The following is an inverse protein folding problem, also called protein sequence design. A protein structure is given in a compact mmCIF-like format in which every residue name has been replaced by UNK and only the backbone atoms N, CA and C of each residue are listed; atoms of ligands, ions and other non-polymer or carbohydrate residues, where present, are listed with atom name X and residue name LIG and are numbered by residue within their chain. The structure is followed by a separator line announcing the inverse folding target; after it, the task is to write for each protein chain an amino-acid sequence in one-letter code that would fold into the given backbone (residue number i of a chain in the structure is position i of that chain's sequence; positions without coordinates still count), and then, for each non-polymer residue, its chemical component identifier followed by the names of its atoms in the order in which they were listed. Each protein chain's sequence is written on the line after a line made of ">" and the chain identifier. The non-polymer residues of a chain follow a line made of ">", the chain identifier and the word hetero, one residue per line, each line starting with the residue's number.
data_IF_738230507066
#
_entry.id   IF_738230507066
#
_cell.length_a   1.000
_cell.length_b   1.000
_cell.length_c   1.000
_cell.angle_alpha   90.00
_cell.angle_beta   90.00
_cell.angle_gamma   90.00
#
_symmetry.space_group_name_H-M   'P 1'
#
loop_
_entity.id
_entity.type
_entity.pdbx_description
1 polymer ?
#
# COMPACT_ATOMS: atom_id res chain seq x y z
N UNK A 1 58.83 3.67 -4.66
CA UNK A 1 57.53 3.47 -5.61
C UNK A 1 56.42 2.41 -5.61
N UNK A 2 57.37 1.39 -5.03
CA UNK A 2 56.52 -0.02 -5.08
C UNK A 2 55.45 -0.39 -3.75
N UNK A 3 55.96 0.81 -2.69
CA UNK A 3 55.24 0.27 -1.17
C UNK A 3 53.89 1.39 -1.66
N UNK A 4 53.59 2.29 -2.20
CA UNK A 4 52.56 2.94 -2.93
C UNK A 4 51.75 1.86 -3.23
N UNK A 5 52.08 1.36 -4.37
CA UNK A 5 51.47 0.15 -4.99
C UNK A 5 50.57 -0.17 -4.02
N UNK A 6 51.33 -0.84 -3.00
CA UNK A 6 50.66 -1.75 -2.06
C UNK A 6 49.25 -1.07 -1.20
N UNK A 7 49.43 0.41 -0.91
CA UNK A 7 48.41 0.96 -0.20
C UNK A 7 46.88 1.27 -1.43
N UNK A 8 47.38 1.67 -2.60
CA UNK A 8 46.71 1.80 -3.60
C UNK A 8 45.93 0.44 -3.62
N UNK A 9 46.27 -0.82 -3.94
CA UNK A 9 45.87 -1.89 -3.93
C UNK A 9 44.78 -1.83 -2.86
N UNK A 10 45.49 -1.68 -1.66
CA UNK A 10 44.30 -1.79 -0.36
C UNK A 10 42.96 -0.92 -0.48
N UNK A 11 42.94 0.18 -1.22
CA UNK A 11 42.20 1.81 -1.23
C UNK A 11 41.20 0.68 -1.97
N UNK A 12 41.80 0.16 -3.09
CA UNK A 12 40.83 -0.68 -3.94
C UNK A 12 40.13 -1.80 -3.76
N UNK A 13 40.71 -2.29 -2.61
CA UNK A 13 40.19 -3.49 -2.04
C UNK A 13 38.42 -3.10 -1.37
N UNK A 14 39.30 -1.85 -0.63
CA UNK A 14 38.29 -1.38 0.35
C UNK A 14 37.30 -0.78 -0.50
N UNK A 15 37.35 -0.51 -1.17
CA UNK A 15 36.23 0.30 -2.38
C UNK A 15 35.32 -0.33 -2.64
N UNK A 16 36.13 -1.51 -3.40
CA UNK A 16 35.23 -2.48 -3.80
C UNK A 16 34.66 -3.16 -2.63
N UNK A 17 34.75 -3.34 -1.55
CA UNK A 17 34.08 -4.26 -0.25
C UNK A 17 33.04 -2.76 -0.23
N UNK A 18 32.86 -1.51 -0.03
CA UNK A 18 32.53 -0.55 0.27
C UNK A 18 31.33 -0.80 -0.38
N UNK A 19 31.35 -0.71 -1.84
CA UNK A 19 30.28 -0.55 -3.10
C UNK A 19 29.79 -1.80 -2.58
N UNK A 20 30.11 -3.32 -2.66
CA UNK A 20 29.75 -4.45 -2.38
C UNK A 20 28.76 -4.39 -1.22
N UNK A 21 29.06 -3.67 -0.13
CA UNK A 21 28.13 -3.59 0.68
C UNK A 21 27.39 -2.70 0.87
N UNK A 22 27.52 -1.60 0.27
CA UNK A 22 26.25 -0.74 0.22
C UNK A 22 25.64 -1.04 -1.25
N UNK A 23 26.04 -1.83 -1.92
CA UNK A 23 25.04 -2.02 -2.95
C UNK A 23 24.74 -3.79 -2.78
N UNK A 24 25.24 -4.66 -2.11
CA UNK A 24 24.19 -5.95 -1.93
C UNK A 24 23.73 -5.94 -0.42
N UNK A 25 23.37 -4.75 0.05
CA UNK A 25 22.20 -4.90 1.25
C UNK A 25 20.88 -5.57 0.86
N UNK A 26 20.62 -6.37 -0.09
CA UNK A 26 19.76 -7.40 -0.61
C UNK A 26 19.86 -8.17 0.99
N UNK A 27 18.13 -7.89 1.57
CA UNK A 27 17.68 -8.36 2.67
C UNK A 27 18.23 -9.45 3.64
N UNK A 28 18.01 -8.33 4.97
CA UNK A 28 18.79 -9.09 6.37
C UNK A 28 18.80 -10.45 6.27
N UNK A 29 19.46 -10.57 7.28
CA UNK A 29 20.41 -12.50 7.71
C UNK A 29 19.47 -13.49 7.87
N UNK A 30 17.97 -13.48 7.44
CA UNK A 30 17.12 -14.63 7.96
C UNK A 30 16.62 -14.58 6.24
N UNK A 31 16.50 -15.54 5.69
CA UNK A 31 15.96 -16.59 4.70
C UNK A 31 14.62 -17.13 4.86
N UNK A 32 14.13 -17.39 3.96
CA UNK A 32 12.73 -18.16 3.52
C UNK A 32 10.96 -17.77 3.69
N UNK A 33 10.54 -18.44 3.44
CA UNK A 33 8.98 -18.05 3.42
C UNK A 33 8.32 -17.29 4.39
N UNK A 34 8.55 -17.47 5.77
CA UNK A 34 8.23 -16.55 6.83
C UNK A 34 8.38 -15.61 7.17
N UNK A 35 9.26 -14.94 5.73
CA UNK A 35 9.04 -13.33 5.71
C UNK A 35 8.87 -12.64 4.72
N UNK A 36 7.44 -13.76 3.94
CA UNK A 36 7.03 -13.57 2.94
C UNK A 36 5.62 -12.38 3.14
N UNK A 37 6.04 -10.82 3.86
CA UNK A 37 5.03 -9.98 3.59
C UNK A 37 5.25 -9.05 2.64
N UNK A 38 5.92 -8.46 2.25
CA UNK A 38 5.85 -7.02 1.08
C UNK A 38 5.93 -8.04 0.04
N UNK A 39 5.18 -7.33 -0.98
CA UNK A 39 5.12 -7.24 -2.40
C UNK A 39 5.87 -6.23 -3.23
N UNK A 40 6.85 -6.64 -4.02
CA UNK A 40 8.05 -4.96 -4.34
C UNK A 40 7.38 -5.01 -5.77
N UNK A 41 7.32 -5.90 -7.05
CA UNK A 41 5.85 -5.58 -7.87
C UNK A 41 4.25 -5.63 -7.81
N UNK A 42 3.96 -4.39 -6.86
CA UNK A 42 2.68 -4.31 -6.71
C UNK A 42 2.17 -4.27 -8.40
N UNK A 43 2.35 -4.35 -9.57
CA UNK A 43 1.85 -4.20 -10.53
C UNK A 43 1.14 -5.30 -11.09
N UNK A 44 1.89 -6.36 -10.25
CA UNK A 44 1.43 -7.46 -10.73
C UNK A 44 0.12 -8.44 -10.03
N UNK A 45 -0.05 -7.77 -9.03
CA UNK A 45 -1.17 -7.71 -7.82
C UNK A 45 -2.69 -7.31 -8.89
N UNK A 46 -3.39 -8.70 -8.69
CA UNK A 46 -4.66 -8.42 -8.94
C UNK A 46 -5.71 -8.51 -8.06
N UNK A 47 -5.56 -9.22 -7.28
CA UNK A 47 -6.92 -9.52 -6.41
C UNK A 47 -6.47 -9.11 -4.72
N UNK A 48 -7.14 -8.34 -3.96
CA UNK A 48 -6.77 -8.58 -2.51
C UNK A 48 -8.07 -8.41 -1.82
N UNK A 49 -7.90 -9.83 -0.94
CA UNK A 49 -8.59 -9.75 0.29
C UNK A 49 -8.55 -9.84 1.80
N UNK A 50 -9.11 -8.96 2.29
CA UNK A 50 -9.13 -8.75 3.54
C UNK A 50 -10.38 -9.27 4.89
N UNK A 51 -10.11 -9.56 5.46
CA UNK A 51 -11.13 -10.64 6.89
C UNK A 51 -10.65 -9.82 8.10
N UNK A 52 -11.64 -9.71 8.62
CA UNK A 52 -11.56 -9.39 10.48
C UNK A 52 -12.05 -10.68 11.22
N UNK A 53 -12.16 -10.57 12.67
CA UNK A 53 -12.95 -11.49 13.66
C UNK A 53 -14.34 -10.41 14.32
N UNK A 54 -14.30 -9.60 13.39
CA UNK A 54 -15.83 -8.54 13.70
C UNK A 54 -16.35 -9.16 12.55
N UNK A 55 -16.03 -10.31 11.41
CA UNK A 55 -16.91 -10.24 10.18
C UNK A 55 -17.14 -9.43 9.46
N UNK A 56 -16.01 -8.61 9.09
CA UNK A 56 -15.83 -7.91 8.12
C UNK A 56 -15.21 -8.52 7.07
N UNK A 57 -16.04 -7.69 5.95
CA UNK A 57 -14.67 -8.96 4.30
C UNK A 57 -14.69 -7.56 3.54
N UNK A 58 -13.26 -7.64 2.65
CA UNK A 58 -13.02 -6.94 1.50
C UNK A 58 -12.57 -7.28 0.74
N UNK A 59 -13.34 -7.59 -0.47
CA UNK A 59 -12.70 -7.83 -1.57
C UNK A 59 -12.35 -7.29 -2.66
N UNK A 60 -11.41 -6.89 -3.33
CA UNK A 60 -11.33 -6.03 -4.41
C UNK A 60 -10.40 -6.71 -5.88
N UNK A 61 -10.82 -6.65 -6.44
CA UNK A 61 -10.39 -7.10 -7.86
C UNK A 61 -9.81 -5.99 -8.85
N UNK A 62 -8.51 -6.21 -9.48
CA UNK A 62 -8.12 -4.97 -10.40
C UNK A 62 -9.17 -5.53 -11.90
N UNK A 63 -9.52 -4.33 -12.26
CA UNK A 63 -10.37 -4.08 -13.66
C UNK A 63 -10.00 -3.51 -14.41
N UNK A 64 -9.53 -3.17 -15.81
CA UNK A 64 -9.52 -2.44 -16.82
C UNK A 64 -9.12 -1.15 -16.17
N UNK A 65 -9.90 -0.10 -15.99
CA UNK A 65 -9.92 1.31 -15.67
C UNK A 65 -9.70 1.33 -13.95
N UNK A 66 -9.30 0.42 -13.07
CA UNK A 66 -9.09 0.62 -11.73
C UNK A 66 -9.19 -1.03 -11.01
N UNK A 67 -9.58 -0.43 -9.40
CA UNK A 67 -10.26 -1.56 -8.82
C UNK A 67 -11.78 -1.40 -8.64
N UNK A 68 -12.51 -2.38 -8.42
CA UNK A 68 -13.78 -2.91 -8.16
C UNK A 68 -13.71 -4.07 -7.30
N UNK A 69 -15.08 -3.30 -6.29
CA UNK A 69 -14.98 -4.93 -5.42
C UNK A 69 -15.85 -5.66 -5.52
N UNK A 70 -16.24 -6.81 -5.22
CA UNK A 70 -16.71 -8.30 -5.26
C UNK A 70 -18.01 -7.99 -6.04
N UNK A 71 -18.90 -6.92 -5.27
CA UNK A 71 -20.25 -6.45 -6.00
C UNK A 71 -20.32 -5.51 -7.23
N UNK A 72 -18.95 -5.31 -8.10
CA UNK A 72 -18.89 -4.43 -9.29
C UNK A 72 -18.60 -2.67 -8.74
N UNK A 73 -18.91 -2.65 -7.56
CA UNK A 73 -18.70 -0.48 -7.17
C UNK A 73 -16.87 -0.58 -6.95
N UNK A 74 -16.75 0.43 -7.71
CA UNK A 74 -15.78 1.20 -8.00
C UNK A 74 -14.93 1.31 -6.63
N UNK A 75 -13.55 1.21 -6.35
CA UNK A 75 -12.88 1.44 -4.86
C UNK A 75 -12.63 2.66 -5.39
N UNK A 76 -12.36 3.47 -4.40
CA UNK A 76 -11.59 4.84 -3.94
C UNK A 76 -10.31 4.51 -5.03
N UNK A 77 -9.45 5.34 -5.95
CA UNK A 77 -8.17 5.28 -6.02
C UNK A 77 -7.38 5.45 -4.66
N UNK A 78 -7.12 6.36 -3.72
CA UNK A 78 -6.44 6.79 -2.94
C UNK A 78 -6.25 5.89 -1.86
N UNK A 79 -7.30 4.92 -1.54
CA UNK A 79 -7.14 3.66 -0.76
C UNK A 79 -6.82 2.73 -1.10
N UNK A 80 -6.58 2.46 -2.69
CA UNK A 80 -5.43 1.44 -3.44
C UNK A 80 -4.34 1.75 -3.07
N UNK A 81 -3.90 2.79 -3.74
CA UNK A 81 -2.42 3.77 -3.88
C UNK A 81 -2.01 3.52 -2.26
N UNK A 82 -2.43 3.49 -1.02
CA UNK A 82 -2.27 3.49 -0.03
C UNK A 82 -1.80 2.12 0.58
N UNK A 83 -2.57 1.18 0.05
CA UNK A 83 -3.01 -0.14 0.27
C UNK A 83 -1.20 -0.59 -0.55
N UNK A 84 -1.63 -0.51 -1.63
CA UNK A 84 -0.35 -1.03 -2.47
C UNK A 84 0.95 -0.55 -2.59
N UNK A 85 1.16 0.94 -2.10
CA UNK A 85 2.44 1.57 -1.32
C UNK A 85 2.71 0.54 0.26
N UNK A 86 1.53 0.52 0.72
CA UNK A 86 1.71 -0.06 2.15
C UNK A 86 2.96 -1.80 1.97
N UNK A 87 2.38 -2.07 0.98
CA UNK A 87 2.36 -3.32 0.71
C UNK A 87 4.23 -3.48 -0.23
N UNK A 88 4.39 -2.75 -0.89
CA UNK A 88 5.75 -2.43 -1.59
C UNK A 88 6.51 -1.89 -0.59
N UNK A 89 6.38 -1.08 0.59
CA UNK A 89 6.67 -0.42 1.67
C UNK A 89 7.28 -0.94 2.91
N UNK A 90 6.59 -2.20 3.74
CA UNK A 90 6.82 -2.49 4.32
C UNK A 90 7.82 -3.50 4.49
N UNK A 91 8.82 -3.61 5.68
CA UNK A 91 9.43 -4.40 6.20
C UNK A 91 9.80 -4.46 7.49
N UNK A 92 10.61 -6.09 7.99
CA UNK A 92 10.49 -6.48 8.82
C UNK A 92 11.64 -6.03 9.73
N UNK A 93 11.09 -5.51 10.43
CA UNK A 93 12.41 -4.69 11.14
C UNK A 93 12.99 -5.70 12.71
N UNK A 94 12.33 -6.41 13.13
CA UNK A 94 12.70 -7.34 13.97
C UNK A 94 11.85 -8.87 14.19
N UNK A 95 12.44 -10.30 14.67
CA UNK A 95 11.48 -10.96 14.86
C UNK A 95 11.15 -10.35 16.42
N UNK A 96 9.68 -11.34 16.59
CA UNK A 96 9.43 -11.21 18.17
C UNK A 96 10.55 -11.65 19.12
N UNK A 97 10.41 -10.96 20.41
CA UNK A 97 11.39 -11.50 21.51
C UNK A 97 10.28 -12.55 21.98
N UNK A 98 11.49 -13.54 22.54
CA UNK A 98 11.04 -15.00 23.36
C UNK A 98 10.02 -14.79 24.53
N UNK A 99 10.60 -14.22 24.97
CA UNK A 99 9.19 -13.05 26.19
C UNK A 99 8.13 -12.89 25.81
N UNK A 100 7.79 -12.52 25.05
CA UNK A 100 6.70 -11.92 24.09
C UNK A 100 5.91 -12.85 23.29
N UNK A 101 6.42 -13.83 22.90
CA UNK A 101 6.25 -15.17 21.72
C UNK A 101 4.97 -15.46 22.13
N UNK A 102 4.43 -16.04 23.48
CA UNK A 102 3.19 -16.61 23.32
C UNK A 102 2.09 -15.23 23.91
N UNK A 103 2.34 -14.40 24.39
CA UNK A 103 1.35 -13.32 24.43
C UNK A 103 1.26 -12.65 22.46
N UNK A 104 2.27 -12.25 22.02
CA UNK A 104 1.68 -11.99 20.69
C UNK A 104 0.87 -12.88 19.95
N UNK A 105 1.57 -14.08 19.95
CA UNK A 105 0.92 -15.40 19.23
C UNK A 105 -1.18 -15.37 19.75
N UNK A 106 -1.11 -15.20 21.07
CA UNK A 106 -2.62 -15.17 21.40
C UNK A 106 -3.29 -14.19 20.91
N UNK A 107 -2.39 -13.02 21.03
CA UNK A 107 -3.21 -11.63 20.61
C UNK A 107 -3.48 -11.40 19.44
N UNK A 108 -2.65 -11.64 18.48
CA UNK A 108 -3.17 -12.24 16.87
C UNK A 108 -4.31 -13.10 16.81
N UNK A 109 -4.07 -14.38 17.19
CA UNK A 109 -5.16 -14.87 17.35
C UNK A 109 -6.61 -14.03 18.02
N UNK A 110 -6.68 -13.83 18.48
CA UNK A 110 -7.84 -13.24 19.31
C UNK A 110 -7.97 -11.63 18.09
N UNK A 111 -6.92 -11.06 18.14
CA UNK A 111 -7.96 -9.83 17.19
C UNK A 111 -6.18 -9.63 15.76
N UNK A 112 -6.86 -9.81 14.65
CA UNK A 112 -6.15 -9.92 13.31
C UNK A 112 -7.11 -10.13 12.47
N UNK A 113 -6.23 -8.47 11.20
CA UNK A 113 -6.54 -9.04 9.77
C UNK A 113 -6.25 -9.52 9.06
N UNK A 114 -6.81 -10.55 8.67
CA UNK A 114 -6.48 -11.49 7.48
C UNK A 114 -6.14 -10.49 6.24
N UNK A 115 -4.58 -10.79 5.65
CA UNK A 115 -4.90 -10.04 4.37
C UNK A 115 -4.52 -11.49 3.31
N UNK A 116 -4.97 -11.58 2.06
CA UNK A 116 -4.56 -12.48 1.13
C UNK A 116 -4.18 -11.83 -0.07
N UNK A 117 -3.21 -11.96 -0.82
CA UNK A 117 -2.67 -11.06 -2.09
C UNK A 117 -2.37 -11.97 -3.30
N UNK A 118 -3.08 -11.51 -4.17
CA UNK A 118 -3.40 -12.69 -5.47
C UNK A 118 -2.59 -12.22 -6.55
N UNK A 119 -2.20 -12.94 -7.49
CA UNK A 119 -2.11 -12.51 -9.13
C UNK A 119 -3.09 -12.31 -9.78
N UNK A 120 -2.95 -10.89 -10.55
CA UNK A 120 -4.12 -11.18 -12.27
C UNK A 120 -4.58 -12.88 -12.15
N UNK A 121 -3.74 -13.82 -12.61
CA UNK A 121 -3.91 -15.43 -12.42
C UNK A 121 -4.24 -15.96 -11.71
N UNK A 122 -4.74 -15.35 -10.56
CA UNK A 122 -5.18 -16.13 -9.38
C UNK A 122 -4.79 -16.59 -8.57
N UNK A 123 -2.59 -16.45 -9.09
CA UNK A 123 -2.03 -17.40 -7.80
C UNK A 123 -1.83 -16.33 -6.90
N UNK A 124 -2.08 -17.00 -5.55
CA UNK A 124 -1.57 -15.97 -4.33
C UNK A 124 0.03 -16.09 -4.33
N UNK A 125 0.23 -14.57 -3.58
CA UNK A 125 1.49 -14.06 -3.78
C UNK A 125 1.81 -14.20 -2.24
N UNK A 126 0.88 -13.53 -1.25
CA UNK A 126 1.23 -13.71 -0.13
C UNK A 126 0.01 -14.09 0.55
N UNK A 127 0.00 -14.77 2.19
CA UNK A 127 -1.20 -14.96 2.95
C UNK A 127 -0.61 -14.36 4.18
N UNK A 128 -0.92 -13.50 4.95
CA UNK A 128 -0.56 -13.14 6.54
C UNK A 128 -1.35 -12.43 7.52
N UNK A 129 -1.35 -12.58 8.76
CA UNK A 129 -2.53 -11.90 9.20
C UNK A 129 -1.55 -10.89 10.25
N UNK A 130 -2.03 -9.56 9.94
CA UNK A 130 -1.93 -8.63 11.15
C UNK A 130 -2.22 -8.29 11.77
N UNK A 131 -1.66 -8.19 13.12
CA UNK A 131 -2.16 -8.28 14.57
C UNK A 131 -2.05 -6.87 15.10
N UNK A 132 -2.19 -6.42 16.58
CA UNK A 132 -2.10 -5.58 17.40
C UNK A 132 -0.92 -5.27 16.83
N UNK A 133 -1.07 -3.22 17.63
CA UNK A 133 0.39 -2.70 17.56
C UNK A 133 1.54 -3.10 18.08
N UNK A 134 2.38 -2.98 17.52
CA UNK A 134 4.30 -3.27 18.15
C UNK A 134 4.21 -2.48 19.70
N UNK A 135 4.53 -2.81 20.72
CA UNK A 135 5.23 -2.27 21.99
C UNK A 135 5.40 -1.09 21.88
N UNK A 136 6.40 -0.63 21.18
CA UNK A 136 7.29 0.43 20.70
C UNK A 136 5.77 1.92 20.02
N UNK A 137 4.72 1.51 19.95
CA UNK A 137 3.64 2.23 19.11
C UNK A 137 3.61 2.39 17.89
N UNK A 138 5.04 1.58 17.21
CA UNK A 138 4.86 1.36 15.58
C UNK A 138 5.15 0.09 14.75
N UNK A 139 4.41 0.13 13.78
CA UNK A 139 4.33 -0.83 13.50
C UNK A 139 3.65 -1.39 14.02
N UNK A 140 3.01 -3.38 13.55
CA UNK A 140 2.34 -4.38 13.96
C UNK A 140 3.20 -5.52 14.44
N UNK A 141 2.59 -6.18 14.79
CA UNK A 141 2.89 -7.59 15.02
C UNK A 141 2.36 -8.83 14.03
N UNK A 142 2.96 -9.22 12.72
CA UNK A 142 2.30 -9.34 12.11
C UNK A 142 2.91 -11.49 11.55
N UNK A 143 2.04 -12.33 11.32
CA UNK A 143 2.21 -13.81 10.89
C UNK A 143 2.10 -14.15 9.69
N UNK A 144 3.26 -14.92 9.04
CA UNK A 144 2.91 -15.54 7.69
C UNK A 144 1.86 -16.86 8.09
N UNK A 145 0.71 -16.71 7.12
CA UNK A 145 0.13 -18.01 7.21
C UNK A 145 0.95 -19.16 6.84
N UNK A 146 0.59 -20.37 7.79
CA UNK A 146 1.20 -21.24 8.02
C UNK A 146 2.80 -21.28 8.92
N UNK A 147 3.48 -20.05 9.37
CA UNK A 147 4.64 -19.91 9.36
C UNK A 147 4.41 -19.86 11.22
N UNK A 148 5.33 -20.15 11.93
CA UNK A 148 5.51 -20.16 12.97
C UNK A 148 6.50 -18.92 14.14
N UNK A 149 6.86 -18.01 13.29
CA UNK A 149 7.66 -17.13 13.71
C UNK A 149 6.72 -15.85 13.39
N UNK A 150 6.93 -14.84 14.68
CA UNK A 150 5.62 -13.80 14.14
C UNK A 150 7.07 -12.40 14.03
N UNK A 151 6.82 -11.53 13.64
CA UNK A 151 7.57 -10.55 13.25
C UNK A 151 7.14 -9.01 13.84
N UNK A 152 7.67 -8.57 13.89
CA UNK A 152 7.64 -6.51 13.60
C UNK A 152 7.67 -5.91 12.70
N UNK A 153 6.69 -5.76 12.07
CA UNK A 153 7.07 -5.12 10.75
C UNK A 153 6.48 -3.27 11.10
N UNK A 154 7.21 -2.82 10.29
CA UNK A 154 6.83 -1.26 9.96
C UNK A 154 7.12 -0.89 8.53
N UNK A 155 6.81 0.42 8.44
CA UNK A 155 6.95 1.39 6.81
C UNK A 155 8.01 2.14 7.53
N UNK A 156 8.75 2.31 6.44
CA UNK A 156 10.60 2.99 7.09
C UNK A 156 9.62 4.82 6.97
N UNK A 157 10.44 5.25 7.94
CA UNK A 157 9.43 6.94 7.34
C UNK A 157 7.95 7.31 8.33
N UNK A 158 7.91 5.98 8.45
CA UNK A 158 6.11 6.19 8.85
C UNK A 158 6.04 6.15 9.81
N UNK A 159 5.54 7.45 11.12
CA UNK A 159 5.12 7.59 12.30
C UNK A 159 3.60 6.97 12.83
N UNK A 160 3.45 5.45 12.37
CA UNK A 160 2.28 4.81 13.25
C UNK A 160 2.20 3.48 12.50
N UNK A 161 1.35 2.76 12.23
CA UNK A 161 0.75 1.13 12.48
C UNK A 161 0.26 0.91 11.29
N UNK A 162 1.01 -0.11 10.73
CA UNK A 162 0.18 -0.85 9.35
C UNK A 162 -1.45 -1.20 9.26
N UNK A 163 -1.51 -1.54 10.11
CA UNK A 163 -3.15 -2.10 10.37
C UNK A 163 -4.14 -0.68 10.47
N UNK A 164 -3.81 0.76 9.84
CA UNK A 164 -4.27 1.62 10.14
C UNK A 164 -4.15 2.25 8.49
N UNK A 165 -3.76 1.20 7.81
CA UNK A 165 -3.59 1.27 6.00
C UNK A 165 -4.86 0.30 5.44
N UNK A 166 -5.47 -0.41 6.76
CA UNK A 166 -6.69 -1.51 6.09
C UNK A 166 -7.48 -0.88 6.76
N UNK A 167 -8.44 0.01 6.27
CA UNK A 167 -9.95 0.31 6.93
C UNK A 167 -10.70 -0.72 6.67
N UNK A 168 -11.38 -1.66 7.67
CA UNK A 168 -12.02 -2.97 7.41
C UNK A 168 -13.69 -2.12 7.35
N UNK A 169 -13.67 -1.08 7.49
CA UNK A 169 -15.40 -0.43 6.87
C UNK A 169 -15.49 -0.44 5.51
N UNK A 170 -16.63 -1.26 4.97
CA UNK A 170 -16.46 -1.23 3.63
C UNK A 170 -16.90 0.30 2.91
N UNK A 171 -17.64 0.83 3.61
CA UNK A 171 -18.43 2.19 2.86
C UNK A 171 -16.62 3.30 2.82
N UNK A 172 -15.67 2.96 3.10
CA UNK A 172 -14.62 3.74 3.27
C UNK A 172 -13.88 3.39 2.05
N UNK A 173 -14.22 2.12 1.23
CA UNK A 173 -13.55 1.70 0.25
C UNK A 173 -14.24 2.15 -1.06
N UNK A 174 -15.53 2.32 -1.05
CA UNK A 174 -16.57 2.43 -2.18
C UNK A 174 -15.97 4.02 -2.73
N UNK A 175 -15.98 4.00 -3.99
CA UNK A 175 -15.88 5.60 -4.81
C UNK A 175 -17.16 6.64 -3.95
N UNK A 176 -16.67 7.67 -3.95
CA UNK A 176 -17.58 9.02 -3.85
C UNK A 176 -18.29 9.80 -4.61
N UNK A 177 -17.64 9.41 -5.64
CA UNK A 177 -18.00 10.44 -6.96
C UNK A 177 -19.44 10.05 -7.36
N UNK A 178 -20.58 10.88 -7.00
CA UNK A 178 -22.05 10.97 -7.38
C UNK A 178 -21.99 11.70 -9.07
N UNK A 179 -21.23 12.63 -9.56
CA UNK A 179 -21.32 13.46 -10.60
C UNK A 179 -19.86 13.25 -11.60
N UNK A 180 -20.03 11.30 -12.24
CA UNK A 180 -19.22 11.42 -13.44
C UNK A 180 -19.02 11.50 -14.81
N UNK A 181 -19.23 13.35 -14.64
CA UNK A 181 -19.58 13.79 -16.20
C UNK A 181 -18.42 13.78 -16.65
N UNK A 182 -18.10 13.44 -17.82
CA UNK A 182 -17.23 14.00 -19.57
C UNK A 182 -17.30 15.02 -19.48
N UNK A 183 -15.98 16.14 -19.71
CA UNK A 183 -16.32 17.42 -19.98
C UNK A 183 -17.66 17.79 -21.57
N UNK A 184 -17.44 16.71 -22.37
CA UNK A 184 -18.51 16.32 -23.75
C UNK A 184 -19.71 16.41 -23.26
N UNK A 185 -20.13 15.55 -22.36
CA UNK A 185 -21.47 15.50 -21.51
C UNK A 185 -21.60 16.91 -20.82
N UNK A 186 -21.55 17.54 -20.25
CA UNK A 186 -21.40 19.21 -19.82
C UNK A 186 -21.77 20.11 -20.97
N UNK A 187 -23.31 20.34 -20.55
CA UNK A 187 -24.18 21.10 -21.77
C UNK A 187 -23.84 22.72 -21.16
N UNK A 188 -23.97 22.85 -19.75
CA UNK A 188 -23.67 24.64 -19.39
C UNK A 188 -23.13 24.39 -18.21
N UNK A 189 -21.80 25.51 -17.66
CA UNK A 189 -21.48 25.62 -16.24
C UNK A 189 -21.87 26.97 -16.31
N UNK A 190 -22.38 27.55 -15.63
CA UNK A 190 -22.59 28.81 -14.55
C UNK A 190 -22.23 28.93 -13.25
N UNK A 191 -21.18 29.85 -13.27
CA UNK A 191 -20.52 30.42 -11.92
C UNK A 191 -21.11 32.04 -12.02
N UNK A 192 -21.77 31.93 -10.38
CA UNK A 192 -22.35 33.05 -10.03
C UNK A 192 -21.41 33.68 -8.78
N UNK A 193 -21.15 35.33 -9.13
CA UNK A 193 -20.49 36.17 -7.83
C UNK A 193 -21.20 37.09 -7.50
N UNK A 194 -22.14 36.63 -6.67
CA UNK A 194 -23.24 37.65 -5.65
C UNK A 194 -22.70 39.09 -5.32
N UNK A 195 -21.14 39.18 -5.11
CA UNK A 195 -20.56 40.19 -4.53
C UNK A 195 -20.21 41.55 -5.94
N UNK A 196 -19.69 40.56 -6.97
CA UNK A 196 -19.21 41.44 -8.33
C UNK A 196 -19.31 40.48 -9.40
N UNK A 197 -20.96 40.64 -9.42
CA UNK A 197 -21.77 40.07 -10.68
C UNK A 197 -20.80 40.54 -11.97
N UNK A 198 -20.24 41.25 -12.43
CA UNK A 198 -19.94 41.56 -13.53
C UNK A 198 -18.39 40.54 -14.01
N UNK A 199 -18.76 39.71 -12.59
CA UNK A 199 -17.62 38.99 -13.02
C UNK A 199 -18.01 37.08 -12.77
N UNK A 200 -19.22 37.30 -13.23
CA UNK A 200 -19.93 35.91 -13.31
C UNK A 200 -19.66 35.37 -14.64
N UNK A 201 -20.09 33.92 -15.02
CA UNK A 201 -19.35 33.80 -16.17
C UNK A 201 -20.50 32.47 -16.71
N UNK A 202 -20.71 32.15 -17.91
CA UNK A 202 -21.35 31.32 -18.77
C UNK A 202 -20.51 30.65 -19.69
N UNK A 203 -20.15 29.29 -19.19
CA UNK A 203 -19.46 28.24 -20.31
C UNK A 203 -20.50 27.16 -20.71
N UNK A 204 -20.77 27.23 -22.32
CA UNK A 204 -21.94 26.90 -22.82
C UNK A 204 -21.61 25.69 -23.94
N UNK A 205 -21.82 24.60 -24.37
CA UNK A 205 -21.37 23.75 -25.56
C UNK A 205 -22.26 23.72 -26.35
N UNK A 206 -21.56 24.33 -27.58
CA UNK A 206 -22.21 24.71 -28.96
C UNK A 206 -22.91 23.28 -29.26
N UNK A 207 -23.71 23.24 -30.46
CA UNK A 207 -24.26 22.23 -31.24
C UNK A 207 -23.03 21.50 -31.85
N UNK A 208 -21.80 22.21 -32.38
CA UNK A 208 -20.49 21.54 -33.35
C UNK A 208 -19.85 21.31 -32.23
N UNK A 209 -20.13 20.97 -30.91
CA UNK A 209 -19.28 20.86 -29.59
C UNK A 209 -17.88 21.96 -29.85
N UNK A 210 -18.13 22.90 -29.30
CA UNK A 210 -17.08 23.96 -29.39
C UNK A 210 -17.81 24.32 -27.97
N UNK A 211 -17.08 25.24 -27.27
CA UNK A 211 -17.33 25.88 -25.62
C UNK A 211 -17.64 27.27 -26.14
N UNK A 212 -18.43 28.31 -25.92
CA UNK A 212 -18.74 29.26 -26.13
C UNK A 212 -18.70 29.88 -24.56
N UNK A 213 -17.66 31.18 -24.25
CA UNK A 213 -17.74 32.17 -22.80
C UNK A 213 -18.63 33.03 -23.08
N UNK A 214 -19.48 32.92 -22.14
CA UNK A 214 -20.60 34.55 -21.90
C UNK A 214 -20.63 35.35 -20.55
N UNK A 215 -20.28 36.16 -20.29
CA UNK A 215 -20.14 37.31 -19.31
C UNK A 215 -21.19 37.76 -19.28
#
# INVERSE_FOLDING_TARGET
>A
MKKNLIYLAVVIVLAILAWFFIFNQGTGSFGGDDKAFGVKDTASIGKIFLADLSGNKIEVERSGDGWVMDNGTPVRQEVMNTILLTFNQMEIKAPVAKSMFNKVIRDIAGNHIKVEVYTRGGKQIRSYFIGPIAANGRGNYMLVEGSKTPFELQIPGFDGFISSRFDMQVINWKDRTVFKYRPDNIAKLEVNYPRVPDSSFVIERSADGQYTFIN
#
